data_IF_686208595518
#
_entry.id   IF_686208595518
#
_cell.length_a   1.000
_cell.length_b   1.000
_cell.length_c   1.000
_cell.angle_alpha   90.00
_cell.angle_beta   90.00
_cell.angle_gamma   90.00
#
_symmetry.space_group_name_H-M   'P 1'
#
loop_
_entity.id
_entity.type
_entity.pdbx_description
1 polymer ?
#
# COMPACT_ATOMS: atom_id res chain seq x y z
N UNK A 1 10.59 16.13 8.31
CA UNK A 1 9.50 15.66 8.11
C UNK A 1 9.27 14.55 9.13
N UNK A 2 8.23 14.46 10.10
CA UNK A 2 8.37 13.58 10.87
C UNK A 2 7.26 12.23 10.56
N UNK A 3 7.35 11.13 10.23
CA UNK A 3 6.39 10.18 10.31
C UNK A 3 5.76 9.66 10.98
N UNK A 4 4.70 9.40 11.11
CA UNK A 4 4.17 8.08 11.97
C UNK A 4 3.73 7.12 11.20
N UNK A 5 3.86 5.47 11.72
CA UNK A 5 3.85 4.36 11.05
C UNK A 5 2.71 3.65 11.59
N UNK A 6 1.43 2.95 10.88
CA UNK A 6 0.24 1.66 11.22
C UNK A 6 0.69 0.47 10.67
N UNK A 7 1.67 0.27 11.73
CA UNK A 7 1.92 -1.35 11.38
C UNK A 7 3.79 -1.82 10.78
N UNK A 8 4.07 -2.25 11.98
CA UNK A 8 5.48 -2.91 11.64
C UNK A 8 5.60 -4.28 11.47
N UNK A 9 5.19 -4.61 10.31
CA UNK A 9 5.53 -5.84 9.45
C UNK A 9 6.31 -6.12 8.50
N UNK A 10 6.89 -6.79 8.03
CA UNK A 10 6.88 -7.04 6.31
C UNK A 10 7.46 -5.88 5.47
N UNK A 11 6.28 -5.16 5.25
CA UNK A 11 6.17 -3.91 4.23
C UNK A 11 6.56 -2.52 5.47
N UNK A 12 6.28 -2.61 6.72
CA UNK A 12 6.60 -1.38 7.34
C UNK A 12 8.15 -1.55 7.89
N UNK A 13 8.07 -2.81 8.58
CA UNK A 13 10.18 -2.87 8.61
C UNK A 13 10.52 -2.54 7.51
N UNK A 14 10.09 -2.71 6.22
CA UNK A 14 10.80 -2.74 5.20
C UNK A 14 11.55 -1.14 4.68
N UNK A 15 10.27 -0.18 5.18
CA UNK A 15 10.61 1.19 4.76
C UNK A 15 11.30 1.15 5.66
N UNK A 16 11.10 1.48 7.03
CA UNK A 16 12.04 1.70 8.15
C UNK A 16 13.54 1.64 7.66
N UNK A 17 13.91 0.14 7.46
CA UNK A 17 15.25 -0.23 7.13
C UNK A 17 15.49 0.80 5.88
N UNK A 18 14.57 0.85 5.02
CA UNK A 18 15.07 1.78 3.82
C UNK A 18 15.25 3.42 4.01
N UNK A 19 14.54 3.84 4.93
CA UNK A 19 14.89 5.10 5.16
C UNK A 19 16.16 5.42 6.06
N UNK A 20 16.36 4.10 6.99
CA UNK A 20 17.44 3.90 7.86
C UNK A 20 19.04 3.77 7.01
N UNK A 21 18.98 2.79 6.04
CA UNK A 21 20.03 2.74 5.16
C UNK A 21 20.29 3.93 3.91
N UNK A 22 18.99 4.53 3.74
CA UNK A 22 19.46 5.30 2.49
C UNK A 22 19.05 6.96 2.84
N UNK A 23 18.64 7.05 4.40
CA UNK A 23 17.84 8.40 4.55
C UNK A 23 18.88 9.43 4.04
N UNK A 24 20.51 9.42 3.93
CA UNK A 24 21.25 10.82 3.89
C UNK A 24 21.22 11.04 2.25
N UNK A 25 21.02 9.40 1.65
CA UNK A 25 20.47 9.73 0.08
C UNK A 25 19.50 10.44 -0.08
N UNK A 26 18.26 10.29 0.16
CA UNK A 26 17.03 10.97 0.21
C UNK A 26 17.56 12.07 0.50
N UNK A 27 17.75 12.38 1.62
CA UNK A 27 18.05 13.94 1.86
C UNK A 27 18.40 14.92 1.08
N UNK A 28 19.62 14.55 0.21
CA UNK A 28 20.37 15.04 -0.97
C UNK A 28 19.76 15.28 -1.79
N UNK A 29 18.67 14.15 -2.14
CA UNK A 29 17.97 14.35 -3.66
C UNK A 29 16.83 15.32 -3.37
N UNK A 30 16.16 15.46 -1.92
CA UNK A 30 14.66 16.16 -1.59
C UNK A 30 15.02 16.98 -1.16
N UNK A 31 16.03 17.49 -0.08
CA UNK A 31 16.45 18.47 0.81
C UNK A 31 15.33 18.41 2.02
N UNK A 32 14.95 16.98 2.06
CA UNK A 32 13.89 16.85 3.41
C UNK A 32 14.41 15.65 4.20
N UNK A 33 14.98 15.80 5.53
CA UNK A 33 15.20 14.55 6.67
C UNK A 33 13.69 13.86 6.82
N UNK A 34 13.49 12.57 6.57
CA UNK A 34 12.61 12.00 6.91
C UNK A 34 12.69 11.17 8.41
N UNK A 35 12.22 11.62 9.31
CA UNK A 35 12.37 10.69 10.79
C UNK A 35 11.07 9.71 10.94
N UNK A 36 10.83 8.54 11.33
CA UNK A 36 9.97 8.21 11.51
C UNK A 36 10.20 7.74 13.56
N UNK A 37 9.04 8.66 13.96
CA UNK A 37 8.95 8.74 15.55
C UNK A 37 8.04 7.63 16.26
N UNK A 38 7.18 7.33 15.65
CA UNK A 38 6.01 6.82 16.17
C UNK A 38 5.38 5.83 15.48
N UNK A 39 5.27 4.33 15.88
CA UNK A 39 4.74 3.64 14.96
C UNK A 39 3.76 2.70 16.01
N UNK A 40 2.24 2.03 15.45
CA UNK A 40 1.36 1.72 15.93
C UNK A 40 1.25 0.10 15.69
N UNK A 41 1.17 -0.72 16.75
CA UNK A 41 1.84 -2.03 16.76
C UNK A 41 0.66 -2.55 17.31
N UNK A 42 0.60 -4.10 16.88
CA UNK A 42 -0.32 -4.73 18.10
C UNK A 42 0.17 -5.25 19.08
N UNK A 43 1.81 -5.76 19.21
CA UNK A 43 2.09 -6.09 20.23
C UNK A 43 4.13 -5.53 20.25
N UNK A 44 3.83 -4.40 21.15
CA UNK A 44 5.10 -3.98 21.14
C UNK A 44 6.04 -4.60 21.66
N UNK A 45 6.19 -5.92 22.38
CA UNK A 45 7.01 -7.02 22.67
C UNK A 45 7.72 -8.05 21.35
N UNK A 46 6.68 -7.87 20.34
CA UNK A 46 7.15 -9.17 19.69
C UNK A 46 8.48 -8.09 18.80
N UNK A 47 9.65 -9.36 18.07
CA UNK A 47 10.62 -9.12 17.14
C UNK A 47 10.39 -8.53 16.01
N UNK A 48 10.76 -7.41 15.54
CA UNK A 48 10.99 -6.79 14.57
C UNK A 48 11.95 -6.78 13.35
N UNK A 49 11.70 -6.86 12.29
CA UNK A 49 12.87 -6.74 10.97
C UNK A 49 13.60 -5.94 10.89
N UNK A 50 13.08 -4.67 11.15
CA UNK A 50 13.38 -2.62 11.64
C UNK A 50 14.59 -3.14 13.31
N UNK A 51 15.78 -1.81 12.93
CA UNK A 51 15.76 -0.88 14.09
C UNK A 51 14.74 -0.04 14.81
N UNK A 52 14.43 -0.55 15.91
CA UNK A 52 13.29 0.54 16.55
C UNK A 52 13.63 0.96 17.90
N UNK A 53 14.91 1.34 17.85
CA UNK A 53 15.67 2.58 18.94
C UNK A 53 15.10 3.41 19.25
N UNK A 54 14.75 4.10 17.95
CA UNK A 54 14.76 5.69 17.96
C UNK A 54 13.16 5.92 17.55
N UNK A 55 12.22 4.48 17.71
CA UNK A 55 10.80 4.85 17.29
C UNK A 55 9.87 4.37 18.74
N UNK A 56 9.41 5.47 19.10
CA UNK A 56 8.21 5.28 20.05
C UNK A 56 7.15 4.36 19.26
N UNK A 57 7.07 3.25 20.46
CA UNK A 57 5.99 1.93 19.87
C UNK A 57 4.78 2.13 20.80
N UNK A 58 3.70 2.20 20.26
CA UNK A 58 2.31 1.70 20.69
C UNK A 58 1.54 0.92 20.44
N UNK A 59 0.42 0.17 21.52
CA UNK A 59 -0.65 -0.20 20.77
C UNK A 59 -2.01 0.41 20.25
N UNK A 60 -2.08 1.92 20.44
CA UNK A 60 -3.52 2.29 20.44
C UNK A 60 -2.76 2.99 19.11
N UNK A 61 -3.18 2.51 17.78
CA UNK A 61 -3.08 2.99 16.51
C UNK A 61 -3.19 4.31 16.44
N UNK A 62 -4.41 5.22 17.00
CA UNK A 62 -5.27 6.34 17.47
C UNK A 62 -4.20 7.22 17.83
N UNK A 63 -3.20 6.85 18.60
CA UNK A 63 -2.00 7.49 19.22
C UNK A 63 -1.22 8.10 18.12
N UNK A 64 -0.82 7.87 16.88
CA UNK A 64 -0.26 7.77 15.69
C UNK A 64 -0.71 8.98 14.86
N UNK A 65 -2.17 9.03 14.81
CA UNK A 65 -2.44 9.67 13.96
C UNK A 65 -3.23 10.73 14.22
N UNK A 66 -3.25 11.01 15.74
CA UNK A 66 -3.29 11.81 16.56
C UNK A 66 -2.20 12.63 17.14
N UNK A 67 -0.98 12.22 17.05
CA UNK A 67 0.14 12.66 17.48
C UNK A 67 0.33 14.46 16.37
N UNK A 68 0.73 15.22 17.34
CA UNK A 68 0.92 16.54 16.93
C UNK A 68 1.81 16.86 16.05
N UNK A 69 2.75 16.62 16.32
CA UNK A 69 4.15 16.12 15.67
C UNK A 69 4.36 15.72 14.19
N UNK A 70 3.57 14.56 13.77
CA UNK A 70 3.43 13.78 12.79
C UNK A 70 2.90 14.52 11.70
N UNK A 71 3.34 15.12 10.68
CA UNK A 71 3.14 15.21 9.22
C UNK A 71 2.74 14.51 8.40
N UNK A 72 3.36 13.21 8.39
CA UNK A 72 2.72 12.18 7.29
C UNK A 72 2.74 10.53 8.19
N UNK A 73 1.67 9.49 8.08
CA UNK A 73 1.00 8.81 8.66
C UNK A 73 1.33 7.63 7.35
N UNK A 74 2.14 6.87 7.40
CA UNK A 74 2.27 5.57 6.91
C UNK A 74 0.90 4.12 7.26
N UNK A 75 0.17 4.10 6.17
CA UNK A 75 -1.18 3.00 6.60
C UNK A 75 -0.53 2.09 6.52
N UNK A 76 -0.08 0.65 6.78
CA UNK A 76 0.51 -0.17 5.95
C UNK A 76 -0.15 -1.57 7.23
N UNK A 77 -1.13 -1.44 8.00
CA UNK A 77 -2.49 -2.41 8.11
C UNK A 77 -2.98 -3.19 7.90
N UNK A 78 -3.33 -2.66 6.60
CA UNK A 78 -4.41 -3.34 6.20
C UNK A 78 -5.94 -3.28 6.61
N UNK A 79 -7.09 -3.90 5.66
CA UNK A 79 -8.43 -4.19 6.41
C UNK A 79 -9.07 -2.71 5.87
N UNK A 80 -10.80 -3.02 5.60
CA UNK A 80 -11.52 -1.88 5.56
C UNK A 80 -12.21 -1.10 6.38
N UNK A 81 -12.16 -1.49 7.79
CA UNK A 81 -12.94 -1.17 9.20
C UNK A 81 -12.32 0.20 10.02
N UNK A 82 -11.18 -0.38 10.90
CA UNK A 82 -10.36 0.74 11.25
C UNK A 82 -9.79 1.56 11.01
N UNK A 83 -8.95 0.89 10.08
CA UNK A 83 -8.23 1.70 8.77
C UNK A 83 -8.53 2.96 8.35
N UNK A 84 -10.18 2.74 7.46
CA UNK A 84 -10.57 4.23 7.28
C UNK A 84 -10.78 5.22 8.46
N UNK A 85 -11.09 4.82 9.43
CA UNK A 85 -11.43 6.00 10.58
C UNK A 85 -10.11 6.07 11.00
N UNK A 86 -8.92 5.42 10.73
CA UNK A 86 -7.86 6.07 11.12
C UNK A 86 -7.33 7.04 9.97
N UNK A 87 -7.42 6.77 8.78
CA UNK A 87 -7.18 7.36 7.38
C UNK A 87 -7.66 8.99 7.43
N UNK A 88 -9.01 8.85 7.50
CA UNK A 88 -9.98 9.68 7.88
C UNK A 88 -9.80 10.94 8.92
N UNK A 89 -9.28 10.09 10.24
CA UNK A 89 -8.56 10.64 11.61
C UNK A 89 -7.12 11.64 11.42
N UNK A 90 -6.44 11.37 10.34
CA UNK A 90 -5.46 11.89 9.70
C UNK A 90 -5.56 12.71 9.08
N UNK A 91 -6.08 12.36 7.74
CA UNK A 91 -6.63 13.26 7.09
C UNK A 91 -7.13 15.08 7.87
N UNK A 92 -8.14 14.42 8.44
CA UNK A 92 -9.06 15.97 9.57
C UNK A 92 -7.77 15.96 10.36
N UNK A 93 -6.78 16.09 10.55
CA UNK A 93 -5.48 16.28 11.72
C UNK A 93 -4.97 17.00 10.68
N UNK A 94 -5.31 16.79 9.41
CA UNK A 94 -3.97 17.64 8.41
C UNK A 94 -2.84 17.17 8.41
N UNK A 95 -3.06 15.90 8.20
CA UNK A 95 -1.60 15.05 7.81
C UNK A 95 -2.08 14.45 6.26
N UNK A 96 -0.71 14.58 5.68
CA UNK A 96 -0.25 13.74 4.64
C UNK A 96 -0.72 12.11 4.92
N UNK A 97 -1.17 11.37 4.11
CA UNK A 97 -1.43 9.72 3.95
C UNK A 97 -0.88 8.91 3.07
N UNK A 98 0.01 7.96 3.52
CA UNK A 98 0.41 6.98 2.00
C UNK A 98 -0.30 5.78 2.55
N UNK A 99 -0.38 5.12 1.43
CA UNK A 99 -1.24 3.87 2.08
C UNK A 99 -0.89 2.53 0.99
N UNK A 100 -0.72 1.23 1.19
CA UNK A 100 -0.60 0.10 0.41
C UNK A 100 -1.70 -0.40 0.06
N UNK A 101 -2.91 0.45 0.70
CA UNK A 101 -4.24 -0.73 1.09
C UNK A 101 -5.20 -0.45 -0.29
N UNK A 102 -5.09 -1.35 -0.80
CA UNK A 102 -5.68 -1.65 -2.63
C UNK A 102 -6.93 -1.64 -2.33
N UNK A 103 -7.66 -2.51 -0.95
CA UNK A 103 -8.75 -2.99 -1.04
C UNK A 103 -9.90 -1.52 -0.25
N UNK A 104 -8.93 -1.05 0.65
CA UNK A 104 -9.01 0.35 0.87
C UNK A 104 -9.59 1.46 0.02
N UNK A 105 -8.83 1.83 -0.78
CA UNK A 105 -8.61 2.43 -2.06
C UNK A 105 -9.76 1.94 -2.86
N UNK A 106 -9.96 1.06 -3.26
CA UNK A 106 -10.71 0.26 -4.64
C UNK A 106 -12.42 0.91 -3.76
N UNK A 107 -12.95 0.70 -2.64
CA UNK A 107 -14.19 0.74 -1.99
C UNK A 107 -13.79 1.92 -1.41
N UNK A 108 -13.40 3.20 -1.14
CA UNK A 108 -13.60 4.24 -0.59
C UNK A 108 -12.71 5.48 -0.99
N UNK A 109 -11.74 4.94 -2.19
CA UNK A 109 -10.54 5.94 -2.87
C UNK A 109 -11.56 7.05 -3.01
N UNK A 110 -12.75 7.47 -4.00
CA UNK A 110 -13.19 8.55 -3.66
C UNK A 110 -13.22 9.54 -3.04
N UNK A 111 -13.95 8.83 -1.83
CA UNK A 111 -14.37 9.66 -0.65
C UNK A 111 -13.34 10.01 0.20
N UNK A 112 -11.93 9.34 -0.07
CA UNK A 112 -10.77 9.40 0.87
C UNK A 112 -10.25 11.04 0.35
N UNK A 113 -10.16 10.19 -0.70
CA UNK A 113 -9.20 11.93 -2.23
C UNK A 113 -10.35 13.16 -1.83
N UNK A 114 -11.36 13.28 -1.93
CA UNK A 114 -12.37 14.10 -1.66
C UNK A 114 -12.04 15.05 -0.26
N UNK A 115 -11.91 14.09 0.74
CA UNK A 115 -11.56 14.34 2.14
C UNK A 115 -10.60 14.83 2.66
N UNK A 116 -9.31 14.77 1.69
CA UNK A 116 -7.77 14.79 1.59
C UNK A 116 -7.56 16.29 0.75
N UNK A 117 -8.46 16.36 -0.06
CA UNK A 117 -8.47 17.83 -1.42
C UNK A 117 -8.94 18.76 -0.20
N UNK A 118 -10.17 18.74 0.62
CA UNK A 118 -10.74 19.46 1.43
C UNK A 118 -9.82 19.89 2.51
N UNK A 119 -8.95 19.03 3.09
CA UNK A 119 -8.89 19.58 3.82
C UNK A 119 -7.07 19.83 3.94
N UNK A 120 -6.21 19.87 2.57
CA UNK A 120 -5.52 20.01 1.84
C UNK A 120 -4.15 19.51 1.97
N UNK A 121 -4.34 17.95 2.50
CA UNK A 121 -3.46 17.20 2.65
C UNK A 121 -3.28 16.34 1.09
N UNK A 122 -2.67 15.48 1.01
CA UNK A 122 -2.40 14.54 0.18
C UNK A 122 -2.54 13.14 0.77
N UNK A 123 -3.70 11.94 0.22
CA UNK A 123 -3.85 10.62 0.27
C UNK A 123 -3.27 9.99 -1.04
N UNK A 124 -1.96 9.45 -0.68
CA UNK A 124 -0.80 8.53 -2.02
C UNK A 124 -1.29 7.35 -1.50
N UNK A 125 -1.23 6.29 -2.86
CA UNK A 125 -1.42 5.09 -3.14
C UNK A 125 -0.69 4.65 -4.44
N UNK A 126 0.70 4.55 -4.35
CA UNK A 126 1.57 3.85 -5.42
C UNK A 126 1.38 2.87 -5.23
N UNK A 127 1.79 2.21 -3.85
CA UNK A 127 1.99 1.17 -2.82
C UNK A 127 1.13 0.04 -3.70
N UNK A 128 -0.25 0.30 -3.59
CA UNK A 128 -1.57 -0.16 -3.69
C UNK A 128 -1.79 -1.10 -4.66
N UNK A 129 -0.94 -0.70 -5.69
CA UNK A 129 -0.90 -1.24 -7.52
C UNK A 129 0.55 -1.67 -8.05
N UNK A 130 0.91 -2.45 -8.50
CA UNK A 130 1.95 -3.14 -9.35
C UNK A 130 3.16 -2.58 -8.24
N UNK A 131 3.46 -2.91 -7.24
CA UNK A 131 4.61 -2.41 -6.14
C UNK A 131 5.72 -2.58 -6.92
N UNK A 132 6.78 -1.75 -6.58
CA UNK A 132 8.23 -1.14 -7.12
C UNK A 132 8.13 -0.63 -8.87
N UNK A 133 6.75 -0.58 -9.16
CA UNK A 133 6.84 0.21 -10.56
C UNK A 133 5.47 1.20 -10.34
N UNK A 134 6.20 2.94 -10.38
CA UNK A 134 5.24 3.81 -10.32
C UNK A 134 4.07 4.23 -11.31
N UNK A 135 3.33 3.15 -11.75
CA UNK A 135 2.19 3.26 -12.34
C UNK A 135 0.88 4.44 -11.87
N UNK A 136 0.73 4.43 -10.70
CA UNK A 136 -0.31 5.14 -10.60
C UNK A 136 0.55 7.03 -10.79
N UNK A 137 1.80 7.17 -10.76
CA UNK A 137 2.15 8.27 -10.58
C UNK A 137 2.33 8.72 -12.36
N UNK A 138 2.18 7.79 -13.19
CA UNK A 138 2.77 7.56 -14.59
C UNK A 138 1.57 8.14 -15.35
N UNK A 139 0.13 7.71 -15.09
CA UNK A 139 -1.04 7.77 -15.02
C UNK A 139 -1.33 9.32 -14.69
N UNK A 140 -1.14 10.35 -13.35
CA UNK A 140 -2.11 11.01 -13.02
C UNK A 140 -1.32 12.24 -12.82
N UNK A 141 0.11 11.78 -13.64
CA UNK A 141 1.59 13.15 -13.34
C UNK A 141 2.14 13.27 -15.15
N UNK A 142 2.69 11.29 -15.71
CA UNK A 142 3.46 11.53 -16.53
C UNK A 142 2.12 12.15 -18.24
N UNK A 143 1.40 11.32 -17.92
CA UNK A 143 0.07 10.71 -19.16
C UNK A 143 -1.03 12.16 -18.79
N UNK A 144 -0.77 12.82 -17.64
CA UNK A 144 -1.81 13.97 -17.47
C UNK A 144 -2.44 14.18 -19.08
N UNK A 145 -1.52 14.95 -19.77
CA UNK A 145 -2.12 15.98 -21.02
C UNK A 145 -2.92 14.62 -22.02
N UNK A 146 -2.32 13.24 -21.77
CA UNK A 146 -3.36 12.13 -22.82
C UNK A 146 -4.59 11.43 -22.58
N UNK A 147 -5.37 11.71 -23.77
CA UNK A 147 -7.03 10.97 -23.35
C UNK A 147 -5.95 9.22 -23.29
N UNK A 148 -6.31 8.15 -22.35
CA UNK A 148 -6.04 7.06 -22.01
C UNK A 148 -7.91 6.35 -22.76
N UNK A 149 -7.44 5.63 -24.13
CA UNK A 149 -8.54 4.65 -24.46
C UNK A 149 -8.67 3.20 -24.17
N UNK A 150 -7.36 2.75 -23.53
CA UNK A 150 -7.82 1.41 -23.06
C UNK A 150 -6.22 1.23 -22.09
N UNK A 151 -6.79 0.22 -20.97
CA UNK A 151 -6.04 -0.72 -19.97
C UNK A 151 -5.75 -1.80 -20.11
N UNK A 152 -4.89 -2.76 -20.43
CA UNK A 152 -4.54 -3.91 -20.47
C UNK A 152 -3.38 -4.32 -19.48
N UNK A 153 -3.27 -5.49 -18.52
CA UNK A 153 -1.52 -5.95 -18.03
C UNK A 153 -2.28 -7.20 -17.22
N UNK A 154 -0.88 -7.77 -16.81
CA UNK A 154 -1.06 -8.72 -16.24
C UNK A 154 -0.81 -8.05 -14.63
N UNK A 155 -2.15 -8.24 -13.62
CA UNK A 155 -1.55 -7.48 -12.47
C UNK A 155 -2.20 -8.66 -11.29
N UNK A 156 -1.88 -9.80 -11.43
CA UNK A 156 -1.98 -10.82 -10.34
C UNK A 156 -0.44 -11.60 -10.87
N UNK A 157 0.17 -12.37 -9.95
CA UNK A 157 1.43 -12.82 -10.06
C UNK A 157 0.48 -14.84 -9.75
N UNK A 158 -0.38 -14.82 -8.67
CA UNK A 158 -0.83 -16.19 -8.76
C UNK A 158 -1.25 -16.98 -9.94
N UNK A 159 -2.57 -15.98 -10.12
CA UNK A 159 -3.12 -16.10 -11.58
C UNK A 159 -2.17 -16.27 -12.52
N UNK A 160 -1.59 -15.68 -12.75
CA UNK A 160 -0.71 -15.56 -14.17
C UNK A 160 0.34 -16.96 -13.92
N UNK A 161 0.91 -17.30 -12.86
CA UNK A 161 1.28 -18.59 -12.96
C UNK A 161 0.66 -19.77 -12.92
N UNK A 162 -0.46 -19.54 -12.65
CA UNK A 162 -1.33 -20.99 -12.91
C UNK A 162 -1.62 -20.73 -14.20
N UNK A 163 -2.64 -19.91 -15.25
CA UNK A 163 -2.71 -20.12 -16.32
C UNK A 163 -1.47 -20.17 -16.97
N UNK A 164 -0.47 -19.70 -16.92
CA UNK A 164 1.47 -20.03 -17.89
C UNK A 164 1.12 -21.56 -17.67
N UNK A 165 1.34 -22.29 -16.32
CA UNK A 165 1.27 -23.09 -16.57
C UNK A 165 0.41 -24.20 -17.15
N UNK A 166 -0.73 -24.25 -17.15
CA UNK A 166 -2.07 -25.20 -17.62
C UNK A 166 -1.65 -24.74 -19.40
N UNK A 167 -1.55 -23.78 -19.70
CA UNK A 167 -1.62 -23.20 -20.78
C UNK A 167 -0.25 -24.06 -21.86
N UNK A 168 1.04 -23.71 -21.55
CA UNK A 168 2.08 -23.90 -21.58
C UNK A 168 2.27 -25.39 -21.34
N UNK A 169 2.08 -26.23 -19.98
CA UNK A 169 2.35 -27.68 -19.69
C UNK A 169 1.16 -28.31 -20.21
N UNK A 170 0.31 -27.63 -20.31
CA UNK A 170 -1.41 -28.80 -20.89
C UNK A 170 -1.66 -29.27 -19.07
N UNK A 171 -1.60 -28.60 -17.89
CA UNK A 171 -2.22 -29.48 -17.02
C UNK A 171 -2.89 -28.74 -15.90
N UNK A 172 -3.76 -29.40 -15.49
CA UNK A 172 -5.15 -29.35 -14.73
C UNK A 172 -4.71 -27.94 -13.62
N UNK A 173 -5.81 -27.27 -13.50
CA UNK A 173 -6.06 -26.04 -12.76
C UNK A 173 -5.52 -26.47 -11.30
N UNK A 174 -6.24 -27.70 -10.65
CA UNK A 174 -5.35 -28.20 -9.44
C UNK A 174 -4.42 -28.61 -9.06
N UNK A 175 -3.76 -29.45 -9.97
CA UNK A 175 -2.47 -29.71 -9.95
C UNK A 175 -1.35 -28.51 -9.93
N UNK A 176 -1.55 -27.27 -10.44
CA UNK A 176 -1.03 -26.39 -10.69
C UNK A 176 -0.99 -25.38 -9.62
N UNK A 177 -2.45 -25.38 -9.05
CA UNK A 177 -2.41 -24.49 -8.08
C UNK A 177 -2.03 -25.25 -6.51
N UNK A 178 -2.04 -26.41 -6.06
CA UNK A 178 -1.24 -26.89 -5.38
C UNK A 178 0.41 -26.73 -4.97
N UNK A 179 0.84 -26.69 -6.63
CA UNK A 179 2.32 -26.08 -6.49
C UNK A 179 2.44 -24.73 -6.25
N UNK A 180 1.27 -23.80 -6.64
CA UNK A 180 1.30 -22.83 -6.31
C UNK A 180 1.49 -22.59 -5.12
N UNK A 181 0.74 -23.02 -4.25
CA UNK A 181 0.77 -23.47 -3.01
C UNK A 181 1.92 -23.41 -2.26
N UNK A 182 2.78 -24.77 -2.87
CA UNK A 182 4.07 -25.63 -2.08
C UNK A 182 4.97 -24.26 -2.78
N UNK A 183 5.20 -23.95 -3.70
CA UNK A 183 5.86 -22.73 -3.66
C UNK A 183 5.91 -21.55 -2.88
N UNK A 184 4.71 -21.15 -2.12
CA UNK A 184 4.48 -19.66 -1.96
C UNK A 184 4.04 -18.94 -2.63
N UNK A 185 3.70 -19.10 -3.64
CA UNK A 185 2.97 -18.29 -4.42
C UNK A 185 1.29 -18.01 -4.58
N UNK A 186 0.93 -19.08 -4.06
CA UNK A 186 -0.64 -18.75 -3.16
C UNK A 186 -0.94 -19.48 -1.74
N UNK A 187 -1.52 -18.59 -1.13
CA UNK A 187 -2.13 -18.90 0.45
C UNK A 187 -2.75 -20.14 0.64
N UNK A 188 -3.27 -20.63 1.79
CA UNK A 188 -3.56 -21.78 1.79
C UNK A 188 -5.74 -21.41 1.46
N UNK A 189 -5.78 -20.46 1.95
CA UNK A 189 -6.74 -20.31 1.27
C UNK A 189 -6.60 -18.80 -0.03
N UNK A 190 -6.81 -19.08 -1.77
CA UNK A 190 -6.15 -18.86 -2.70
C UNK A 190 -7.61 -18.02 -3.38
N UNK A 191 -8.28 -18.07 -2.63
CA UNK A 191 -9.91 -17.49 -3.14
C UNK A 191 -9.64 -15.97 -4.08
N UNK A 192 -8.79 -15.24 -3.20
CA UNK A 192 -8.47 -13.87 -2.86
C UNK A 192 -7.88 -13.78 -4.70
N UNK A 193 -6.89 -14.68 -5.11
CA UNK A 193 -6.74 -14.60 -6.25
C UNK A 193 -6.97 -15.27 -7.69
N UNK A 194 -7.70 -16.27 -7.02
CA UNK A 194 -8.35 -17.24 -7.83
C UNK A 194 -9.79 -16.98 -8.66
N UNK A 195 -10.34 -16.12 -7.68
CA UNK A 195 -11.62 -15.39 -7.94
C UNK A 195 -11.36 -14.20 -8.74
N UNK A 196 -10.33 -13.49 -8.87
CA UNK A 196 -9.85 -12.20 -9.46
C UNK A 196 -10.17 -11.14 -8.51
N UNK A 197 -10.07 -11.39 -7.79
CA UNK A 197 -10.50 -10.20 -6.78
C UNK A 197 -9.64 -9.15 -6.49
N UNK A 198 -8.40 -9.45 -6.52
CA UNK A 198 -6.76 -9.22 -6.47
C UNK A 198 -6.83 -8.09 -7.78
N UNK A 199 -7.15 -8.96 -9.09
CA UNK A 199 -7.05 -8.14 -10.26
C UNK A 199 -7.80 -6.68 -10.14
N UNK A 200 -9.35 -7.34 -10.00
CA UNK A 200 -10.84 -6.64 -9.91
C UNK A 200 -10.63 -5.17 -9.40
N UNK A 201 -9.55 -5.46 -7.97
CA UNK A 201 -9.61 -4.12 -7.10
C UNK A 201 -8.16 -3.39 -7.62
N UNK A 202 -7.43 -3.55 -7.96
CA UNK A 202 -6.16 -2.87 -8.48
C UNK A 202 -6.66 -2.50 -10.14
N UNK A 203 -7.40 -3.09 -11.05
CA UNK A 203 -8.37 -2.43 -12.15
C UNK A 203 -9.13 -1.75 -11.89
N UNK A 204 -10.10 -2.04 -11.02
CA UNK A 204 -10.49 -0.31 -10.27
C UNK A 204 -10.23 0.72 -9.89
N UNK A 205 -8.93 0.67 -9.26
CA UNK A 205 -8.12 2.24 -8.92
C UNK A 205 -7.47 2.60 -10.23
N UNK A 206 -6.92 1.53 -11.32
CA UNK A 206 -6.39 2.05 -12.79
C UNK A 206 -6.92 2.83 -13.24
N UNK A 207 -8.10 2.27 -13.37
CA UNK A 207 -9.73 2.06 -14.30
C UNK A 207 -9.74 3.98 -14.08
N UNK A 208 -10.44 4.22 -12.43
CA UNK A 208 -10.56 5.53 -11.64
C UNK A 208 -9.76 6.42 -12.33
N UNK A 209 -8.46 6.08 -12.15
CA UNK A 209 -7.37 7.31 -12.30
C UNK A 209 -7.09 7.38 -14.44
N UNK A 210 -7.31 6.28 -15.00
CA UNK A 210 -7.07 6.56 -16.32
C UNK A 210 -8.29 6.88 -17.21
N UNK A 211 -9.91 6.71 -16.41
CA UNK A 211 -10.82 7.22 -17.20
C UNK A 211 -11.39 8.64 -16.56
N UNK A 212 -10.95 8.60 -15.17
CA UNK A 212 -11.67 9.58 -14.39
C UNK A 212 -13.25 9.07 -13.92
N UNK A 213 -13.31 8.43 -13.36
CA UNK A 213 -14.68 7.57 -13.26
C UNK A 213 -14.71 7.44 -11.47
#
# INVERSE_FOLDING_TARGET
>A
MKVGILGLGTVGGGVVNLLQKNGASIERRTGVNIEVILAGVRDIKQDRICDTSNIKLTEDPFEVVNHPEIDVVLELIGGTGVTKKLIETAINNGKHVITANKALIAKHGNKLIQSANKNKVRLLFEASVAGGIPIIKSLEQGLSANKIESLAGIINGTGNFILTEMKEKNRDFDDVLKEAQALGYAESDPTFDVEGIDAAQKLAILAAIAFGT
#
